data_IF_788923116935
#
_entry.id   IF_788923116935
#
_cell.length_a   1.000
_cell.length_b   1.000
_cell.length_c   1.000
_cell.angle_alpha   90.00
_cell.angle_beta   90.00
_cell.angle_gamma   90.00
#
_symmetry.space_group_name_H-M   'P 1'
#
loop_
_entity.id
_entity.type
_entity.pdbx_description
1 polymer ?
#
# COMPACT_ATOMS: atom_id res chain seq x y z
N UNK A 1 27.28 -9.99 -0.65
CA UNK A 1 25.51 -9.85 -0.63
C UNK A 1 24.57 -8.63 -0.62
N UNK A 2 23.85 -8.02 -1.64
CA UNK A 2 23.05 -6.69 -1.48
C UNK A 2 22.18 -7.44 -0.64
N UNK A 3 21.20 -6.39 0.25
CA UNK A 3 20.56 -6.58 1.02
C UNK A 3 19.46 -5.90 -0.12
N UNK A 4 18.43 -6.11 -0.44
CA UNK A 4 17.41 -5.54 -1.74
C UNK A 4 16.62 -4.33 -0.58
N UNK A 5 17.63 -2.86 -1.24
CA UNK A 5 16.82 -1.96 -0.32
C UNK A 5 15.60 -1.86 -1.21
N UNK A 6 14.12 -2.68 -0.18
CA UNK A 6 12.94 -1.72 -0.29
C UNK A 6 12.74 -0.67 0.26
N UNK A 7 13.82 0.34 -0.17
CA UNK A 7 13.47 1.84 0.25
C UNK A 7 12.75 2.51 -0.81
N UNK A 8 11.50 2.55 -0.50
CA UNK A 8 10.92 4.00 -1.18
C UNK A 8 12.16 4.91 -1.54
N UNK A 9 12.80 5.23 -2.38
CA UNK A 9 13.54 6.61 -2.42
C UNK A 9 12.61 7.49 -3.39
N UNK A 10 11.56 8.53 -2.76
CA UNK A 10 11.47 9.75 -3.29
C UNK A 10 12.00 9.98 -4.62
N UNK A 11 11.30 10.20 -6.06
CA UNK A 11 12.09 10.85 -6.78
C UNK A 11 11.97 12.65 -6.17
N UNK A 12 12.93 12.86 -6.34
CA UNK A 12 13.57 14.66 -5.75
C UNK A 12 12.46 15.44 -6.81
N UNK A 13 11.18 15.85 -6.58
CA UNK A 13 10.64 16.95 -7.32
C UNK A 13 11.81 17.86 -7.76
N UNK A 14 12.28 17.99 -8.69
CA UNK A 14 12.87 18.80 -9.58
C UNK A 14 12.44 20.34 -9.51
N UNK A 15 12.43 21.23 -8.40
CA UNK A 15 11.94 22.81 -8.83
C UNK A 15 11.36 23.16 -9.70
N UNK A 16 9.94 23.07 -10.45
CA UNK A 16 10.38 23.75 -11.77
C UNK A 16 10.43 24.85 -11.53
N UNK A 17 10.92 25.51 -12.56
CA UNK A 17 11.49 26.80 -13.16
C UNK A 17 10.29 26.92 -13.49
N UNK A 18 9.37 28.43 -13.16
CA UNK A 18 8.67 29.03 -13.99
C UNK A 18 9.31 29.99 -14.78
N UNK A 19 9.17 29.27 -15.81
CA UNK A 19 8.77 30.57 -17.32
C UNK A 19 8.14 29.77 -18.83
N UNK A 20 7.82 30.81 -19.33
CA UNK A 20 6.96 30.51 -20.19
C UNK A 20 5.57 29.89 -20.95
N UNK A 21 4.67 31.19 -21.32
CA UNK A 21 3.33 31.25 -22.52
C UNK A 21 2.98 30.04 -22.39
N UNK A 22 1.00 30.61 -22.61
CA UNK A 22 0.02 29.63 -22.53
C UNK A 22 0.02 28.50 -23.47
N UNK A 23 0.57 28.52 -24.64
CA UNK A 23 0.51 27.25 -25.46
C UNK A 23 1.87 25.99 -25.57
N UNK A 24 3.05 26.44 -24.91
CA UNK A 24 3.70 25.29 -24.18
C UNK A 24 3.32 24.44 -23.33
N UNK A 25 2.72 25.37 -22.52
CA UNK A 25 1.59 24.98 -20.99
C UNK A 25 0.87 23.78 -21.30
N UNK A 26 -0.16 23.89 -22.42
CA UNK A 26 -1.24 22.83 -23.19
C UNK A 26 -0.42 21.57 -23.41
N UNK A 27 0.77 21.72 -24.45
CA UNK A 27 1.49 20.89 -25.04
C UNK A 27 1.98 19.96 -23.59
N UNK A 28 2.51 20.62 -22.55
CA UNK A 28 3.08 20.10 -20.86
C UNK A 28 2.38 19.64 -20.65
N UNK A 29 0.95 19.59 -20.71
CA UNK A 29 -0.13 19.19 -19.84
C UNK A 29 -0.88 18.12 -20.44
N UNK A 30 -0.44 18.15 -21.69
CA UNK A 30 -0.65 16.74 -22.87
C UNK A 30 0.32 16.04 -22.90
N UNK A 31 1.72 16.56 -22.49
CA UNK A 31 2.50 15.64 -22.51
C UNK A 31 2.72 15.39 -21.37
N UNK A 32 2.41 15.53 -20.40
CA UNK A 32 2.38 15.13 -18.97
C UNK A 32 1.03 14.58 -18.78
N UNK A 33 0.00 14.84 -19.32
CA UNK A 33 -1.16 14.04 -19.06
C UNK A 33 -0.85 12.12 -19.80
N UNK A 34 -0.38 12.89 -21.07
CA UNK A 34 0.60 11.48 -21.63
C UNK A 34 1.50 10.59 -20.94
N UNK A 35 2.79 11.20 -20.03
CA UNK A 35 3.40 10.60 -19.30
C UNK A 35 2.86 10.49 -18.04
N UNK A 36 1.95 10.96 -17.63
CA UNK A 36 0.99 10.17 -16.39
C UNK A 36 -0.09 9.53 -16.35
N UNK A 37 -0.66 8.61 -18.05
CA UNK A 37 -1.23 7.62 -19.00
C UNK A 37 -0.24 6.71 -18.88
N UNK A 38 1.01 6.20 -18.18
CA UNK A 38 1.14 4.92 -17.76
C UNK A 38 0.18 4.32 -17.01
N UNK A 39 -1.23 4.19 -17.64
CA UNK A 39 -2.54 3.50 -16.92
C UNK A 39 -2.00 1.98 -17.85
N UNK A 40 -2.13 0.75 -16.66
CA UNK A 40 -2.55 -0.74 -17.17
C UNK A 40 -3.99 -0.34 -18.35
N UNK A 41 -3.61 -0.94 -19.69
CA UNK A 41 -4.66 -1.02 -20.75
C UNK A 41 -5.44 -2.87 -20.46
N UNK A 42 -6.34 -3.00 -21.08
CA UNK A 42 -6.66 -3.90 -21.35
C UNK A 42 -5.30 -5.04 -21.43
N UNK A 43 -5.05 -4.82 -23.19
CA UNK A 43 -3.96 -5.03 -23.78
C UNK A 43 -2.79 -5.34 -22.62
N UNK A 44 -2.29 -4.64 -21.78
CA UNK A 44 -1.33 -5.04 -21.06
C UNK A 44 -1.65 -6.19 -20.18
N UNK A 45 -2.52 -6.06 -19.54
CA UNK A 45 -3.19 -7.14 -18.85
C UNK A 45 -3.26 -8.61 -19.55
N UNK A 46 -3.70 -8.60 -20.41
CA UNK A 46 -3.52 -9.70 -20.98
C UNK A 46 -1.83 -10.09 -21.38
N UNK A 47 -1.38 -9.51 -21.98
CA UNK A 47 -0.07 -9.82 -22.66
C UNK A 47 1.07 -10.22 -21.26
N UNK A 48 0.40 -9.32 -19.79
CA UNK A 48 0.79 -10.07 -18.47
C UNK A 48 1.18 -10.78 -18.31
N UNK A 49 -0.46 -11.28 -18.48
CA UNK A 49 -1.17 -12.86 -18.10
C UNK A 49 -0.58 -13.90 -19.10
N UNK A 50 -0.41 -13.56 -20.09
CA UNK A 50 0.27 -14.50 -21.26
C UNK A 50 1.70 -14.75 -21.11
N UNK A 51 2.39 -13.72 -20.49
CA UNK A 51 3.87 -13.71 -20.03
C UNK A 51 4.09 -14.95 -18.90
N UNK A 52 3.16 -14.96 -18.22
CA UNK A 52 2.79 -15.72 -16.75
C UNK A 52 2.89 -16.81 -17.29
N UNK A 53 2.22 -17.22 -18.24
CA UNK A 53 1.64 -18.50 -18.39
C UNK A 53 2.51 -19.30 -19.57
N UNK A 54 3.30 -18.49 -20.64
CA UNK A 54 4.23 -18.99 -21.11
C UNK A 54 5.66 -19.65 -20.23
N UNK A 55 5.67 -18.82 -19.19
CA UNK A 55 7.17 -18.66 -18.53
C UNK A 55 6.94 -19.30 -17.24
N UNK A 56 5.51 -20.26 -17.04
CA UNK A 56 5.16 -20.87 -16.37
C UNK A 56 5.29 -22.50 -16.86
N UNK A 57 4.97 -22.65 -18.12
CA UNK A 57 5.01 -23.77 -19.17
C UNK A 57 6.37 -24.20 -19.13
N UNK A 58 7.32 -23.03 -19.24
CA UNK A 58 8.82 -23.26 -19.64
C UNK A 58 9.39 -23.80 -18.76
N UNK A 59 8.79 -24.09 -17.19
CA UNK A 59 9.31 -24.21 -16.17
C UNK A 59 10.08 -22.68 -15.58
N UNK A 60 9.90 -21.67 -15.98
CA UNK A 60 10.90 -20.86 -15.42
C UNK A 60 9.98 -20.03 -14.27
N UNK A 61 8.98 -20.28 -13.45
CA UNK A 61 8.41 -19.88 -12.75
C UNK A 61 7.37 -21.06 -12.50
N UNK A 62 6.72 -20.64 -10.87
CA UNK A 62 5.78 -21.05 -10.04
C UNK A 62 5.25 -20.37 -9.38
N UNK A 63 4.02 -21.27 -8.52
CA UNK A 63 3.04 -20.74 -7.74
C UNK A 63 1.45 -21.86 -8.02
N UNK A 64 1.49 -21.56 -6.85
CA UNK A 64 -0.66 -22.39 -6.55
C UNK A 64 -1.09 -21.56 -7.59
N UNK A 65 -0.94 -20.41 -7.56
CA UNK A 65 -2.58 -20.16 -8.80
C UNK A 65 -1.85 -19.98 -10.28
N UNK A 66 -0.36 -20.32 -11.08
CA UNK A 66 -0.17 -20.94 -12.04
C UNK A 66 -0.96 -21.82 -12.61
N UNK A 67 -1.05 -23.05 -12.49
CA UNK A 67 -2.17 -23.85 -13.03
C UNK A 67 -3.13 -23.45 -13.30
N UNK A 68 -3.85 -22.59 -12.44
CA UNK A 68 -5.59 -22.07 -12.48
C UNK A 68 -5.06 -20.88 -13.82
N UNK A 69 -4.85 -20.17 -13.33
CA UNK A 69 -4.47 -18.86 -14.08
C UNK A 69 -3.91 -19.51 -15.46
N UNK A 70 -3.25 -20.40 -15.57
CA UNK A 70 -3.25 -20.87 -17.36
C UNK A 70 -3.59 -21.86 -18.14
N UNK A 71 -4.92 -22.47 -17.20
CA UNK A 71 -5.71 -23.27 -17.69
C UNK A 71 -6.95 -22.66 -17.48
N UNK A 72 -7.51 -21.75 -17.09
CA UNK A 72 -8.60 -20.82 -17.08
C UNK A 72 -9.00 -19.84 -18.08
N UNK A 73 -10.00 -18.99 -18.69
CA UNK A 73 -10.07 -17.91 -19.21
C UNK A 73 -10.73 -16.79 -18.46
N UNK A 74 -9.41 -16.11 -18.31
CA UNK A 74 -10.29 -14.90 -17.00
C UNK A 74 -11.44 -13.61 -18.17
N UNK A 75 -12.31 -13.58 -17.82
CA UNK A 75 -12.60 -12.33 -18.15
C UNK A 75 -13.40 -11.03 -17.52
N UNK A 76 -13.86 -10.00 -18.10
CA UNK A 76 -14.30 -9.02 -17.59
C UNK A 76 -12.43 -8.37 -16.75
N UNK A 77 -11.70 -8.28 -17.06
CA UNK A 77 -10.45 -7.27 -16.78
C UNK A 77 -10.39 -6.27 -16.88
N UNK A 78 -10.46 -5.48 -16.02
CA UNK A 78 -10.36 -4.24 -15.89
C UNK A 78 -9.26 -3.90 -15.28
N UNK A 79 -8.35 -2.30 -15.55
CA UNK A 79 -7.45 -2.72 -15.39
C UNK A 79 -7.62 -0.95 -14.21
N UNK A 80 -6.65 -1.16 -12.86
CA UNK A 80 -7.58 0.13 -11.77
C UNK A 80 -5.76 0.70 -12.07
N UNK A 81 -6.06 2.15 -11.98
CA UNK A 81 -5.50 3.68 -11.95
C UNK A 81 -4.96 3.52 -10.71
N UNK A 82 -3.35 4.25 -10.76
CA UNK A 82 -3.08 5.42 -9.74
C UNK A 82 -2.60 4.37 -8.40
N UNK A 83 -1.39 3.39 -8.79
CA UNK A 83 -0.83 2.82 -8.16
C UNK A 83 0.77 3.35 -7.72
N UNK A 84 1.34 3.53 -6.17
CA UNK A 84 2.45 3.47 -6.21
C UNK A 84 3.44 2.40 -6.81
N UNK A 85 3.92 2.95 -7.73
CA UNK A 85 5.47 1.78 -8.23
C UNK A 85 5.11 0.62 -8.48
N UNK A 86 3.95 0.38 -8.43
CA UNK A 86 3.47 -0.72 -9.23
C UNK A 86 2.82 -0.72 -10.87
N UNK A 87 3.87 -1.71 -11.69
CA UNK A 87 3.43 -1.67 -13.17
C UNK A 87 2.44 -2.72 -13.96
N UNK A 88 1.85 -3.52 -12.69
CA UNK A 88 0.42 -4.55 -12.98
C UNK A 88 -0.42 -4.47 -11.85
N UNK A 89 -1.60 -3.53 -11.25
CA UNK A 89 -2.52 -3.84 -11.30
C UNK A 89 -4.01 -4.13 -11.96
N UNK A 90 -4.99 -5.35 -12.27
CA UNK A 90 -6.14 -5.67 -12.62
C UNK A 90 -7.08 -6.06 -12.05
N UNK A 91 -8.66 -5.76 -12.25
CA UNK A 91 -9.65 -7.08 -11.55
C UNK A 91 -10.03 -7.72 -13.03
N UNK A 92 -10.03 -9.21 -12.04
CA UNK A 92 -10.41 -9.95 -13.11
C UNK A 92 -11.68 -11.17 -12.59
N UNK A 93 -12.45 -11.75 -13.57
CA UNK A 93 -12.89 -12.56 -13.03
C UNK A 93 -12.95 -14.05 -13.31
N UNK A 94 -12.97 -14.97 -11.54
CA UNK A 94 -12.28 -16.31 -11.90
C UNK A 94 -12.81 -16.97 -11.34
N UNK A 95 -13.67 -18.49 -12.08
CA UNK A 95 -14.53 -19.50 -11.34
C UNK A 95 -15.66 -18.42 -10.02
N UNK A 96 -16.20 -17.48 -11.30
CA UNK A 96 -17.81 -16.18 -11.14
C UNK A 96 -17.14 -15.61 -9.61
N UNK A 97 -15.99 -15.46 -9.08
CA UNK A 97 -14.98 -14.97 -8.20
C UNK A 97 -14.54 -13.50 -8.72
N UNK A 98 -14.77 -12.53 -7.93
CA UNK A 98 -13.51 -10.99 -8.42
C UNK A 98 -12.40 -11.54 -8.02
N UNK A 99 -11.52 -11.19 -8.74
CA UNK A 99 -9.96 -11.04 -7.74
C UNK A 99 -9.47 -9.72 -8.61
N UNK A 100 -7.97 -9.46 -7.77
CA UNK A 100 -7.48 -8.54 -8.23
C UNK A 100 -6.11 -9.64 -8.35
N UNK A 101 -5.23 -9.13 -9.40
CA UNK A 101 -3.94 -9.51 -9.98
C UNK A 101 -3.03 -8.53 -10.10
N UNK A 102 -1.55 -8.50 -9.06
CA UNK A 102 -0.97 -7.36 -8.73
C UNK A 102 0.37 -7.92 -9.13
N UNK A 103 0.95 -7.26 -9.41
CA UNK A 103 2.68 -7.44 -9.59
C UNK A 103 3.54 -5.71 -9.60
N UNK A 104 4.99 -5.73 -9.01
CA UNK A 104 5.40 -4.55 -8.88
C UNK A 104 5.94 -4.51 -10.47
N UNK A 105 6.59 -5.55 -11.04
CA UNK A 105 7.04 -5.06 -12.45
C UNK A 105 6.23 -5.85 -13.63
N UNK A 106 6.26 -5.76 -14.47
CA UNK A 106 5.71 -6.46 -15.88
C UNK A 106 6.37 -7.83 -15.95
N UNK A 107 7.86 -7.78 -15.93
CA UNK A 107 8.53 -8.90 -16.51
C UNK A 107 9.87 -9.19 -14.69
N UNK A 108 9.77 -10.71 -14.85
CA UNK A 108 10.66 -11.21 -13.79
C UNK A 108 12.01 -10.45 -13.50
N UNK A 109 12.66 -10.56 -14.84
CA UNK A 109 14.05 -9.96 -15.17
C UNK A 109 14.29 -8.67 -14.84
N UNK A 110 12.67 -8.06 -14.92
CA UNK A 110 13.05 -6.28 -14.27
C UNK A 110 13.38 -6.47 -12.60
N UNK A 111 13.41 -7.20 -11.94
CA UNK A 111 13.64 -7.23 -10.72
C UNK A 111 15.16 -7.87 -10.31
N UNK A 112 15.66 -8.13 -9.19
CA UNK A 112 16.78 -8.44 -8.87
C UNK A 112 17.19 -9.81 -8.64
N UNK A 113 17.91 -10.83 -9.67
CA UNK A 113 17.53 -12.07 -9.82
C UNK A 113 18.48 -12.55 -8.23
N UNK A 114 18.02 -14.16 -7.92
CA UNK A 114 17.97 -15.16 -7.08
C UNK A 114 19.71 -14.95 -7.13
N UNK A 115 20.00 -15.48 -8.73
CA UNK A 115 21.25 -16.06 -9.15
C UNK A 115 22.31 -15.27 -9.54
N UNK A 116 23.37 -15.49 -9.33
CA UNK A 116 24.35 -14.99 -10.03
C UNK A 116 25.02 -14.85 -11.40
N UNK A 117 25.48 -14.47 -11.80
CA UNK A 117 25.95 -14.80 -13.80
C UNK A 117 27.76 -14.62 -13.85
N UNK A 118 28.11 -15.85 -13.73
CA UNK A 118 29.73 -16.02 -14.00
C UNK A 118 29.76 -15.41 -15.81
N UNK A 119 31.68 -15.42 -15.55
CA UNK A 119 31.83 -14.63 -17.26
C UNK A 119 31.22 -15.71 -18.46
N UNK A 120 31.21 -16.68 -18.15
CA UNK A 120 30.48 -17.79 -19.14
C UNK A 120 28.80 -17.53 -19.35
N UNK A 121 28.01 -16.36 -18.82
CA UNK A 121 26.70 -16.39 -18.71
C UNK A 121 26.16 -17.53 -18.50
N UNK A 122 26.54 -18.06 -17.08
CA UNK A 122 26.06 -19.37 -16.70
C UNK A 122 25.43 -18.90 -15.62
N UNK A 123 24.14 -18.84 -14.94
CA UNK A 123 23.57 -18.77 -14.16
C UNK A 123 23.67 -19.73 -12.44
N UNK A 124 23.87 -19.44 -11.62
CA UNK A 124 24.26 -20.04 -10.23
C UNK A 124 23.21 -19.98 -9.49
N UNK A 125 22.48 -20.45 -8.90
CA UNK A 125 21.49 -20.18 -7.89
C UNK A 125 22.13 -20.70 -6.22
N UNK A 126 21.83 -20.04 -5.31
CA UNK A 126 22.01 -20.93 -4.41
C UNK A 126 21.27 -21.94 -3.42
N UNK A 127 22.17 -22.81 -2.78
CA UNK A 127 21.36 -23.78 -2.29
C UNK A 127 20.13 -23.63 -1.52
N UNK A 128 19.30 -24.71 -0.96
CA UNK A 128 18.08 -24.46 -0.34
C UNK A 128 18.01 -23.63 1.32
N UNK A 129 19.62 -23.62 1.79
CA UNK A 129 19.68 -23.13 3.14
C UNK A 129 20.43 -21.45 2.58
N UNK A 130 21.35 -21.40 1.86
CA UNK A 130 21.44 -19.99 1.86
C UNK A 130 20.17 -19.02 0.91
N UNK A 131 19.30 -20.06 0.10
CA UNK A 131 18.05 -19.21 -0.26
C UNK A 131 17.02 -18.73 0.94
N UNK A 132 17.11 -19.56 2.12
CA UNK A 132 16.38 -19.59 3.37
C UNK A 132 17.06 -18.26 3.82
N UNK A 133 18.17 -18.20 4.09
CA UNK A 133 18.56 -17.23 4.72
C UNK A 133 18.55 -16.11 4.55
N UNK A 134 18.49 -15.91 2.37
CA UNK A 134 18.66 -14.37 1.82
C UNK A 134 17.03 -14.26 1.90
N UNK A 135 15.74 -14.83 2.04
CA UNK A 135 14.61 -14.78 1.91
C UNK A 135 14.17 -14.02 3.17
N UNK A 136 14.81 -14.74 4.24
CA UNK A 136 14.93 -14.53 5.64
C UNK A 136 15.41 -12.97 5.80
N UNK A 137 16.68 -12.64 5.45
CA UNK A 137 17.00 -11.60 5.47
C UNK A 137 16.11 -10.56 4.86
N UNK A 138 15.54 -10.69 4.04
CA UNK A 138 14.44 -9.49 2.94
C UNK A 138 13.41 -9.10 3.99
N UNK A 139 12.85 -10.40 4.79
CA UNK A 139 12.26 -10.44 5.66
C UNK A 139 11.87 -9.44 6.73
N UNK A 140 13.63 -9.60 7.28
CA UNK A 140 13.91 -8.92 8.72
C UNK A 140 14.07 -7.64 8.11
N UNK A 141 14.81 -7.39 7.03
CA UNK A 141 14.57 -5.77 6.37
C UNK A 141 13.85 -5.38 6.60
N UNK A 142 12.89 -5.29 5.52
CA UNK A 142 11.17 -4.97 4.95
C UNK A 142 10.23 -4.61 6.73
N UNK A 143 10.38 -5.73 7.57
CA UNK A 143 9.36 -6.34 8.20
C UNK A 143 10.03 -6.16 10.00
N UNK A 144 11.14 -5.87 10.16
CA UNK A 144 11.99 -6.21 11.46
C UNK A 144 11.69 -7.07 12.29
N UNK A 145 10.86 -8.72 11.74
CA UNK A 145 10.73 -9.63 12.46
C UNK A 145 11.73 -10.83 12.01
N UNK A 146 12.27 -11.50 12.75
CA UNK A 146 12.85 -12.96 12.63
C UNK A 146 11.16 -13.84 12.07
N UNK A 147 11.49 -14.59 11.17
CA UNK A 147 10.27 -15.61 10.74
C UNK A 147 11.54 -16.59 10.01
N UNK A 148 10.62 -17.91 10.61
CA UNK A 148 10.42 -19.13 10.06
C UNK A 148 10.11 -19.46 9.12
N UNK A 149 9.24 -18.35 8.30
CA UNK A 149 8.23 -18.61 7.05
C UNK A 149 8.82 -19.33 5.77
N UNK A 150 9.64 -19.07 5.42
CA UNK A 150 10.32 -19.77 4.78
C UNK A 150 10.08 -21.23 4.46
N UNK A 151 10.24 -21.96 5.24
CA UNK A 151 10.41 -23.31 4.95
C UNK A 151 8.85 -24.02 5.48
N UNK A 152 8.28 -23.05 5.43
CA UNK A 152 6.64 -23.36 6.34
C UNK A 152 5.49 -23.01 5.09
N UNK A 153 6.42 -22.48 4.29
CA UNK A 153 5.73 -21.87 3.03
C UNK A 153 6.28 -22.55 1.71
N UNK A 154 7.43 -22.51 1.64
CA UNK A 154 7.89 -23.45 -0.28
C UNK A 154 8.13 -25.33 0.28
N UNK A 155 8.04 -25.36 1.63
CA UNK A 155 8.90 -27.02 1.53
C UNK A 155 10.33 -26.77 2.13
N UNK A 156 10.82 -28.12 1.38
CA UNK A 156 12.61 -28.36 2.10
C UNK A 156 13.32 -28.34 1.08
N UNK A 157 12.55 -28.60 -0.45
CA UNK A 157 13.43 -28.65 -1.40
C UNK A 157 13.05 -27.73 -2.59
N UNK A 158 13.89 -26.91 -3.02
CA UNK A 158 13.26 -25.45 -4.40
C UNK A 158 13.97 -25.92 -5.32
N UNK A 159 13.10 -25.77 -6.26
CA UNK A 159 13.42 -25.57 -8.17
C UNK A 159 14.14 -24.26 -8.23
N UNK A 160 14.95 -24.12 -9.37
CA UNK A 160 15.02 -22.43 -9.49
C UNK A 160 14.37 -21.57 -9.73
N UNK A 161 12.62 -22.05 -10.35
CA UNK A 161 11.79 -21.51 -10.31
C UNK A 161 11.02 -21.29 -9.48
N UNK A 162 11.27 -21.54 -8.38
CA UNK A 162 11.25 -21.57 -7.44
C UNK A 162 11.40 -20.32 -6.50
N UNK A 163 12.97 -20.44 -6.62
CA UNK A 163 13.20 -19.45 -6.37
C UNK A 163 12.90 -18.02 -6.69
N UNK A 164 13.37 -18.48 -8.23
CA UNK A 164 13.25 -16.70 -8.88
C UNK A 164 11.49 -16.36 -8.52
N UNK A 165 10.51 -17.24 -8.53
CA UNK A 165 9.43 -16.49 -8.53
C UNK A 165 9.25 -16.12 -6.71
N UNK A 166 9.30 -16.71 -5.77
CA UNK A 166 9.68 -16.22 -4.46
C UNK A 166 10.59 -15.04 -4.28
N UNK A 167 11.36 -14.95 -4.69
CA UNK A 167 12.82 -13.89 -4.60
C UNK A 167 12.16 -12.92 -5.31
N UNK A 168 11.59 -12.57 -6.25
CA UNK A 168 10.09 -11.98 -7.13
C UNK A 168 9.13 -11.20 -6.36
N UNK A 169 8.09 -11.86 -5.34
CA UNK A 169 7.73 -11.66 -4.51
C UNK A 169 8.06 -10.75 -3.31
N UNK A 170 9.37 -11.20 -2.89
CA UNK A 170 10.37 -10.83 -1.36
C UNK A 170 10.30 -9.27 -1.70
N UNK A 171 10.71 -8.41 -3.12
CA UNK A 171 11.22 -7.18 -3.70
C UNK A 171 9.75 -6.38 -3.50
N UNK A 172 8.73 -7.02 -2.72
CA UNK A 172 7.56 -6.38 -3.17
C UNK A 172 6.88 -6.00 -1.57
N UNK A 173 7.49 -4.86 -1.02
CA UNK A 173 6.72 -4.29 -0.05
C UNK A 173 4.85 -4.35 0.83
N UNK A 174 3.84 -4.74 -0.72
CA UNK A 174 2.96 -4.76 -0.86
C UNK A 174 2.54 -6.02 -0.10
N UNK A 175 3.69 -6.88 -1.22
CA UNK A 175 3.09 -8.52 -0.77
C UNK A 175 3.48 -9.01 0.57
N UNK A 176 4.76 -8.28 0.72
CA UNK A 176 5.57 -8.58 2.53
C UNK A 176 4.45 -8.60 3.85
N UNK A 177 3.82 -7.08 3.47
CA UNK A 177 2.94 -6.46 4.35
C UNK A 177 1.56 -7.42 4.66
N UNK A 178 0.99 -8.02 3.15
CA UNK A 178 -0.09 -9.40 3.02
C UNK A 178 0.46 -10.12 3.31
N UNK A 179 1.59 -10.68 3.83
CA UNK A 179 2.08 -11.84 4.58
C UNK A 179 2.33 -11.32 5.77
N UNK A 180 2.60 -10.64 6.38
CA UNK A 180 2.50 -10.21 7.96
C UNK A 180 0.89 -9.72 8.54
N UNK A 181 0.28 -9.55 7.88
CA UNK A 181 -1.50 -9.25 8.11
C UNK A 181 -2.37 -10.03 7.87
N UNK A 182 -1.73 -11.44 7.09
CA UNK A 182 -2.94 -11.93 6.32
C UNK A 182 -3.73 -12.84 7.61
N UNK A 183 -3.81 -12.58 9.07
CA UNK A 183 -4.85 -13.26 9.72
C UNK A 183 -5.06 -12.07 10.52
N UNK A 184 -4.92 -11.01 10.29
CA UNK A 184 -5.74 -9.68 10.56
C UNK A 184 -7.27 -9.58 10.38
N UNK A 185 -7.41 -10.01 9.13
CA UNK A 185 -8.29 -9.99 8.27
C UNK A 185 -8.45 -8.05 7.97
N UNK A 186 -7.53 -7.25 8.43
CA UNK A 186 -7.39 -5.90 8.48
C UNK A 186 -7.05 -5.66 6.71
N UNK A 187 -6.46 -6.44 5.72
CA UNK A 187 -6.04 -6.52 4.41
C UNK A 187 -6.99 -7.21 3.50
N UNK A 188 -6.29 -7.50 1.96
CA UNK A 188 -7.15 -8.26 1.30
C UNK A 188 -6.63 -9.38 1.25
N UNK A 189 -7.47 -11.08 1.62
CA UNK A 189 -6.65 -11.92 1.44
C UNK A 189 -5.90 -12.13 0.06
N UNK A 190 -4.64 -12.85 0.56
CA UNK A 190 -4.04 -13.74 -0.40
C UNK A 190 -5.13 -14.71 -0.98
N UNK A 191 -4.87 -14.51 -2.11
CA UNK A 191 -5.48 -16.16 -2.92
C UNK A 191 -4.40 -17.11 -3.68
N UNK A 192 -3.29 -16.47 -3.61
CA UNK A 192 -1.85 -17.10 -4.21
C UNK A 192 -1.11 -16.34 -5.24
N UNK A 193 -0.38 -17.21 -5.76
CA UNK A 193 0.70 -17.11 -6.56
C UNK A 193 1.54 -17.05 -8.11
N UNK A 194 1.44 -16.70 -8.88
CA UNK A 194 1.85 -17.20 -10.23
C UNK A 194 3.42 -16.18 -10.40
N UNK A 195 4.79 -16.93 -10.31
CA UNK A 195 5.66 -16.37 -10.83
C UNK A 195 5.86 -14.95 -9.52
N UNK A 196 6.46 -13.86 -9.89
CA UNK A 196 6.43 -12.41 -9.00
C UNK A 196 5.07 -11.86 -8.84
N UNK A 197 3.96 -12.46 -9.16
CA UNK A 197 2.40 -11.87 -9.31
C UNK A 197 2.09 -12.68 -8.37
N UNK A 198 1.17 -11.61 -7.45
CA UNK A 198 0.07 -12.36 -6.69
C UNK A 198 -1.30 -11.88 -6.27
N UNK A 199 -2.60 -12.58 -6.19
CA UNK A 199 -3.81 -12.67 -6.77
C UNK A 199 -4.10 -12.05 -5.60
N UNK A 200 -4.93 -10.97 -4.85
CA UNK A 200 -6.22 -11.11 -3.53
C UNK A 200 -7.28 -11.22 -3.95
N UNK A 201 -8.38 -10.99 -2.80
CA UNK A 201 -9.75 -10.84 -3.25
C UNK A 201 -10.05 -9.40 -3.73
N UNK A 202 -11.00 -9.43 -4.56
CA UNK A 202 -11.22 -8.03 -4.98
C UNK A 202 -12.41 -7.61 -3.82
N UNK A 203 -12.22 -6.32 -3.30
CA UNK A 203 -13.40 -5.59 -2.48
C UNK A 203 -13.63 -4.65 -2.80
N UNK A 204 -14.74 -3.91 -2.54
CA UNK A 204 -15.32 -3.09 -3.19
C UNK A 204 -14.74 -1.88 -2.66
N UNK A 205 -14.05 -0.73 -3.68
CA UNK A 205 -13.46 0.52 -3.04
C UNK A 205 -14.43 1.81 -2.39
N UNK A 206 -13.97 2.05 -1.22
CA UNK A 206 -14.74 3.18 -0.14
C UNK A 206 -15.16 4.05 -1.45
N UNK A 207 -14.54 4.59 -2.44
CA UNK A 207 -14.92 5.75 -3.03
C UNK A 207 -16.31 5.33 -4.25
N UNK A 208 -15.84 4.22 -4.59
CA UNK A 208 -17.48 4.22 -5.31
C UNK A 208 -18.33 3.53 -5.13
N UNK A 209 -18.08 3.20 -2.89
CA UNK A 209 -19.11 3.23 -2.48
C UNK A 209 -20.22 4.21 -1.58
N UNK A 210 -19.22 4.98 -2.57
CA UNK A 210 -20.01 7.03 -2.23
C UNK A 210 -19.05 7.30 -0.75
N UNK A 211 -17.86 7.93 -0.91
CA UNK A 211 -17.61 9.41 0.02
C UNK A 211 -18.73 10.18 0.38
N UNK A 212 -20.21 10.22 -0.35
CA UNK A 212 -21.11 10.70 -0.04
C UNK A 212 -22.49 10.12 -0.41
N UNK A 213 -22.60 8.24 -0.36
CA UNK A 213 -23.80 8.24 -0.57
C UNK A 213 -24.25 7.55 0.42
N UNK A 214 -25.65 7.28 1.13
CA UNK A 214 -25.96 6.39 2.19
C UNK A 214 -26.39 7.34 3.35
N UNK A 215 -26.62 7.01 5.03
CA UNK A 215 -27.19 7.59 5.96
C UNK A 215 -25.87 7.59 6.67
N UNK A 216 -26.08 8.80 7.29
CA UNK A 216 -24.68 9.51 8.41
C UNK A 216 -24.53 7.89 8.93
N UNK A 217 -25.87 7.36 9.40
CA UNK A 217 -25.69 5.80 10.19
C UNK A 217 -24.55 5.15 9.36
N UNK A 218 -25.20 4.51 7.83
CA UNK A 218 -24.20 3.47 7.07
C UNK A 218 -22.34 4.43 7.23
N UNK A 219 -22.41 5.70 6.82
CA UNK A 219 -20.81 6.21 7.16
C UNK A 219 -20.14 5.87 8.15
N UNK A 220 -21.19 6.50 9.28
CA UNK A 220 -20.48 5.98 10.77
C UNK A 220 -19.93 4.47 10.93
N UNK A 221 -21.22 3.62 10.65
CA UNK A 221 -20.24 1.91 10.54
C UNK A 221 -19.59 1.48 9.75
N UNK A 222 -18.99 2.45 8.63
CA UNK A 222 -17.62 2.32 7.52
C UNK A 222 -16.25 3.23 8.97
N UNK A 223 -16.75 4.40 9.43
CA UNK A 223 -15.83 4.95 10.02
C UNK A 223 -15.35 3.93 11.20
N UNK A 224 -16.43 3.24 12.36
CA UNK A 224 -15.98 2.98 13.25
C UNK A 224 -15.63 0.92 12.76
N UNK A 225 -15.23 0.71 11.50
CA UNK A 225 -14.48 -0.27 11.07
C UNK A 225 -12.91 0.05 10.54
N UNK A 226 -13.15 1.45 10.37
CA UNK A 226 -12.01 1.74 9.71
C UNK A 226 -10.85 2.21 10.66
N UNK A 227 -11.49 2.71 11.91
CA UNK A 227 -11.12 3.02 13.21
C UNK A 227 -10.42 1.46 13.98
N UNK A 228 -11.01 -0.05 13.91
CA UNK A 228 -10.44 -1.05 13.82
C UNK A 228 -9.21 -1.45 13.46
N UNK A 229 -9.37 -0.88 12.03
CA UNK A 229 -8.16 -1.23 11.09
C UNK A 229 -6.76 -0.81 11.58
N UNK A 230 -7.22 1.10 12.22
CA UNK A 230 -5.97 1.30 12.83
C UNK A 230 -5.37 1.35 14.41
N UNK A 231 -6.40 0.33 14.86
CA UNK A 231 -5.62 -0.48 15.93
C UNK A 231 -5.04 -1.95 15.80
N UNK A 232 -5.47 -2.33 14.30
CA UNK A 232 -4.40 -3.57 13.62
C UNK A 232 -2.95 -2.68 13.60
N UNK A 233 -3.09 -2.11 12.99
CA UNK A 233 -1.87 -0.74 12.65
C UNK A 233 -1.04 -0.78 13.17
N UNK A 234 -1.29 -0.68 14.57
CA UNK A 234 -0.52 0.30 15.44
C UNK A 234 0.03 -1.61 16.48
N UNK A 235 -0.61 -1.96 16.04
CA UNK A 235 -0.55 -3.72 17.26
C UNK A 235 0.18 -4.65 16.76
N UNK A 236 -0.12 -4.96 15.53
CA UNK A 236 0.20 -6.34 14.42
C UNK A 236 1.66 -6.68 14.43
N UNK A 237 2.54 -5.30 14.59
CA UNK A 237 4.02 -6.04 14.89
C UNK A 237 4.38 -5.16 15.92
N UNK A 238 6.07 -5.46 16.34
CA UNK A 238 7.00 -4.94 17.18
C UNK A 238 6.91 -3.09 17.06
N UNK A 239 6.71 -2.35 16.06
CA UNK A 239 6.89 -1.26 15.59
C UNK A 239 5.37 -0.47 15.29
N UNK A 240 5.24 0.73 15.30
CA UNK A 240 3.78 0.98 14.36
C UNK A 240 3.64 0.80 13.04
N UNK A 241 2.87 -0.07 12.18
CA UNK A 241 2.94 0.39 10.81
C UNK A 241 2.62 1.82 10.31
N UNK A 242 3.10 2.06 9.90
CA UNK A 242 2.39 3.96 9.06
C UNK A 242 2.00 3.37 7.82
N UNK A 243 0.64 4.07 7.45
CA UNK A 243 0.30 4.18 6.07
C UNK A 243 0.72 5.91 5.57
N UNK A 244 1.36 5.72 4.82
CA UNK A 244 2.03 7.11 4.54
C UNK A 244 1.44 7.80 3.02
N UNK A 245 0.60 7.11 2.11
CA UNK A 245 -0.78 7.81 1.21
C UNK A 245 -1.88 7.14 1.82
N UNK A 246 -2.81 7.83 2.83
CA UNK A 246 -3.53 7.68 3.34
C UNK A 246 -4.82 8.31 2.72
N UNK A 247 -5.69 7.15 1.94
CA UNK A 247 -6.50 7.94 0.73
C UNK A 247 -8.05 6.98 0.68
N UNK A 248 -9.16 7.50 0.57
CA UNK A 248 -10.42 6.63 0.10
C UNK A 248 -10.68 5.36 -0.57
N UNK A 249 -9.55 5.71 -1.45
CA UNK A 249 -9.74 4.56 -2.52
C UNK A 249 -8.43 3.60 -1.93
N UNK A 250 -7.99 3.75 -0.59
CA UNK A 250 -6.78 2.66 -0.55
C UNK A 250 -7.74 1.91 0.63
N UNK A 251 -9.08 1.66 0.73
CA UNK A 251 -9.56 1.36 1.60
C UNK A 251 -11.02 0.36 0.48
N UNK A 252 -11.34 -1.29 0.75
CA UNK A 252 -12.55 -1.62 0.39
C UNK A 252 -13.30 -2.18 0.95
N UNK A 253 -14.26 -2.37 0.80
CA UNK A 253 -15.72 -3.47 1.54
C UNK A 253 -15.21 -4.45 1.44
N UNK A 254 -15.34 -5.62 2.18
CA UNK A 254 -15.67 -7.00 1.74
C UNK A 254 -17.83 -7.58 1.54
N UNK A 255 -17.21 -9.05 1.18
CA UNK A 255 -19.30 -9.25 1.11
C UNK A 255 -19.52 -9.26 2.30
N UNK A 256 -18.54 -8.85 3.23
CA UNK A 256 -19.52 -9.20 4.89
C UNK A 256 -19.64 -7.88 5.71
N UNK A 257 -19.05 -6.95 5.27
CA UNK A 257 -19.19 -5.42 4.99
C UNK A 257 -18.04 -4.76 6.07
N UNK A 258 -16.43 -5.81 6.22
CA UNK A 258 -15.62 -5.55 7.03
C UNK A 258 -14.93 -4.94 5.78
N UNK A 259 -14.19 -3.24 6.71
CA UNK A 259 -13.34 -2.42 5.62
C UNK A 259 -12.19 -2.92 5.84
N UNK A 260 -11.59 -3.29 5.06
CA UNK A 260 -10.06 -3.81 4.14
C UNK A 260 -9.07 -2.73 3.69
N UNK A 261 -7.47 -2.57 3.83
CA UNK A 261 -7.00 -2.07 3.16
C UNK A 261 -6.64 -2.98 1.91
N UNK A 262 -6.51 -1.87 0.63
CA UNK A 262 -6.65 -2.27 -0.64
C UNK A 262 -4.88 -1.99 -1.13
N UNK A 263 -4.61 -0.91 -1.14
CA UNK A 263 -2.75 -0.61 -1.25
C UNK A 263 -2.29 -0.44 -0.05
N UNK A 264 -0.98 -0.81 -0.34
CA UNK A 264 -0.06 -1.39 0.63
C UNK A 264 1.02 -0.91 0.59
N UNK A 265 1.02 -0.07 -0.72
CA UNK A 265 2.35 0.34 -1.12
C UNK A 265 3.24 1.18 -0.35
N UNK A 266 2.57 2.53 0.32
CA UNK A 266 3.43 3.06 0.96
C UNK A 266 3.06 2.63 3.10
N UNK A 267 2.93 1.81 3.24
CA UNK A 267 3.41 0.54 4.50
C UNK A 267 4.93 1.10 4.96
N UNK A 268 4.76 1.21 5.87
CA UNK A 268 6.32 0.89 6.66
C UNK A 268 6.03 1.36 8.10
N UNK A 269 7.04 0.55 8.82
CA UNK A 269 7.29 0.36 10.31
C UNK A 269 7.85 1.59 10.66
N UNK A 270 7.54 2.27 11.74
CA UNK A 270 7.90 3.65 11.92
C UNK A 270 9.89 3.77 11.73
N UNK A 271 10.19 2.73 12.58
CA UNK A 271 12.04 2.64 11.79
C UNK A 271 12.15 2.89 10.51
N UNK A 272 11.54 2.38 9.66
CA UNK A 272 11.93 2.54 7.91
C UNK A 272 11.24 3.51 7.57
N UNK A 273 10.41 4.32 8.49
CA UNK A 273 9.29 5.89 7.86
C UNK A 273 10.39 6.90 8.57
N UNK A 274 10.77 6.57 9.55
CA UNK A 274 11.71 7.71 9.89
C UNK A 274 13.01 8.02 9.38
N UNK A 275 13.97 6.83 8.86
CA UNK A 275 14.74 6.63 8.07
C UNK A 275 14.82 7.41 6.54
N UNK A 276 13.32 6.80 5.66
CA UNK A 276 13.31 7.56 4.49
C UNK A 276 13.13 9.24 5.03
N UNK A 277 12.77 9.58 5.82
CA UNK A 277 12.55 10.78 5.99
C UNK A 277 14.02 11.73 6.39
N UNK A 278 14.47 10.89 7.13
CA UNK A 278 15.91 11.38 7.31
C UNK A 278 16.98 11.61 6.45
N UNK A 279 16.33 10.57 5.41
CA UNK A 279 17.12 10.15 4.29
C UNK A 279 16.95 11.32 3.06
N UNK A 280 15.87 12.08 3.22
CA UNK A 280 15.50 13.29 2.67
C UNK A 280 16.52 14.26 2.30
N UNK A 281 17.32 14.38 3.81
CA UNK A 281 18.13 15.38 3.83
C UNK A 281 17.73 16.55 3.76
N UNK A 282 18.62 17.78 3.25
CA UNK A 282 18.79 19.02 3.36
C UNK A 282 16.74 19.41 2.96
N UNK A 283 17.23 20.90 4.09
CA UNK A 283 15.28 20.95 3.87
C UNK A 283 15.18 22.58 4.35
N UNK A 284 14.38 23.45 3.98
CA UNK A 284 13.83 24.60 4.12
C UNK A 284 12.88 24.89 5.51
N UNK A 285 11.99 23.88 5.33
CA UNK A 285 10.72 24.02 5.69
C UNK A 285 10.30 22.63 6.12
N UNK A 286 9.64 22.09 7.30
CA UNK A 286 8.76 21.17 7.84
C UNK A 286 8.59 19.88 7.03
N UNK A 287 7.72 20.72 5.67
CA UNK A 287 7.49 19.90 4.41
C UNK A 287 8.20 19.29 3.40
N UNK A 288 9.28 20.00 3.54
CA UNK A 288 10.29 19.15 2.44
C UNK A 288 10.74 17.75 3.52
N UNK A 289 10.51 17.74 4.24
CA UNK A 289 10.90 16.67 5.37
C UNK A 289 9.37 15.22 5.35
N UNK A 290 8.54 15.44 4.70
CA UNK A 290 7.25 14.93 3.97
C UNK A 290 7.79 13.65 3.59
N UNK A 291 7.21 12.60 4.08
CA UNK A 291 6.65 11.47 3.52
C UNK A 291 5.56 10.96 2.96
N UNK A 292 5.34 11.75 1.77
CA UNK A 292 3.87 11.43 1.05
C UNK A 292 3.00 12.43 2.75
N UNK A 293 1.95 11.38 3.30
CA UNK A 293 1.23 11.79 4.49
C UNK A 293 1.84 11.55 5.84
N UNK A 294 3.31 10.94 5.70
CA UNK A 294 3.89 10.72 6.99
C UNK A 294 4.58 12.51 7.25
N UNK A 295 4.17 13.54 8.09
CA UNK A 295 4.69 14.68 8.22
C UNK A 295 6.39 14.66 8.91
N UNK A 296 7.08 15.61 8.61
CA UNK A 296 8.56 14.98 8.90
C UNK A 296 8.68 16.69 9.70
N UNK A 297 10.18 16.74 10.31
CA UNK A 297 10.62 18.08 10.69
C UNK A 297 11.76 18.65 10.30
N UNK A 298 11.90 19.69 10.08
CA UNK A 298 13.29 20.20 9.10
C UNK A 298 13.78 21.17 10.52
N UNK A 299 14.75 20.72 11.11
CA UNK A 299 15.78 21.51 12.09
C UNK A 299 16.49 22.14 12.06
N UNK A 300 17.00 22.93 13.30
CA UNK A 300 17.25 24.45 12.68
C UNK A 300 18.75 24.30 12.10
N UNK A 301 19.22 22.81 11.75
CA UNK A 301 20.54 22.86 10.75
C UNK A 301 20.22 22.70 9.45
N UNK A 302 18.55 23.16 9.02
CA UNK A 302 18.84 22.53 7.18
C UNK A 302 18.64 21.41 7.42
N UNK A 303 18.31 20.00 8.69
CA UNK A 303 18.49 18.83 7.76
C UNK A 303 16.98 18.38 8.24
N UNK A 304 16.67 17.00 7.60
CA UNK A 304 15.16 16.01 8.12
C UNK A 304 15.68 15.26 9.75
N UNK A 305 15.06 15.36 10.59
CA UNK A 305 14.80 14.76 11.65
C UNK A 305 14.53 13.43 11.37
N UNK A 306 14.87 12.05 11.55
CA UNK A 306 14.31 11.08 12.04
C UNK A 306 13.35 10.50 12.22
N UNK A 307 12.22 11.64 12.36
CA UNK A 307 10.75 11.62 13.34
C UNK A 307 10.00 11.39 12.03
N UNK A 308 8.57 10.84 12.96
CA UNK A 308 6.84 11.26 12.01
C UNK A 308 6.67 11.88 13.15
N UNK A 309 5.97 13.50 12.64
CA UNK A 309 5.09 13.79 13.67
C UNK A 309 3.49 13.33 13.78
N UNK A 310 2.75 12.46 12.81
CA UNK A 310 1.68 12.68 12.94
C UNK A 310 1.60 11.01 12.83
N UNK A 311 0.51 10.14 13.67
CA UNK A 311 -0.20 8.85 13.44
C UNK A 311 -1.14 8.48 12.43
N UNK A 312 -1.42 7.49 12.45
CA UNK A 312 -2.24 7.13 10.98
C UNK A 312 -3.76 7.88 11.86
N UNK A 313 -4.29 8.01 12.75
CA UNK A 313 -5.54 8.25 13.12
C UNK A 313 -5.76 9.71 12.61
N UNK A 314 -5.14 10.37 12.63
CA UNK A 314 -4.69 11.89 12.53
C UNK A 314 -4.72 12.04 10.88
N UNK A 315 -4.34 11.20 10.21
CA UNK A 315 -4.21 11.06 8.99
C UNK A 315 -5.77 10.46 7.74
N UNK A 316 -6.41 9.91 9.11
CA UNK A 316 -7.82 9.04 8.33
C UNK A 316 -8.65 10.42 8.86
N UNK A 317 -8.40 10.90 10.24
CA UNK A 317 -9.14 12.41 10.43
C UNK A 317 -9.29 13.09 8.96
N UNK A 318 -8.26 13.58 8.61
CA UNK A 318 -7.75 14.67 7.66
C UNK A 318 -8.15 14.81 6.19
N UNK A 319 -7.99 13.02 5.94
CA UNK A 319 -7.64 12.50 4.53
C UNK A 319 -9.35 12.30 4.48
N UNK A 320 -9.58 11.42 5.32
CA UNK A 320 -11.01 10.52 4.92
C UNK A 320 -12.62 10.92 5.64
N UNK A 321 -12.01 10.97 7.07
CA UNK A 321 -13.38 11.50 7.99
C UNK A 321 -13.63 12.91 7.32
N UNK A 322 -12.97 14.18 7.85
CA UNK A 322 -13.10 14.97 7.51
C UNK A 322 -12.79 15.13 5.83
N UNK A 323 -11.91 15.21 4.87
CA UNK A 323 -11.90 15.56 3.29
C UNK A 323 -11.89 16.41 2.95
N UNK A 324 -11.48 17.14 2.11
CA UNK A 324 -12.22 18.42 1.75
C UNK A 324 -12.01 18.08 0.27
N UNK A 325 -12.85 18.48 -0.37
CA UNK A 325 -13.13 18.99 -2.17
C UNK A 325 -13.24 20.37 -1.88
N UNK A 326 -12.61 21.29 -3.21
CA UNK A 326 -12.80 22.43 -3.28
C UNK A 326 -12.95 23.57 -1.53
N UNK A 327 -12.39 22.71 -0.57
CA UNK A 327 -12.44 23.51 0.78
C UNK A 327 -13.57 23.26 1.19
N UNK A 328 -14.37 22.39 0.83
CA UNK A 328 -15.23 22.13 1.82
C UNK A 328 -15.75 20.98 1.98
N UNK A 329 -16.36 20.33 3.70
CA UNK A 329 -15.95 19.06 4.52
C UNK A 329 -16.86 18.36 3.61
N UNK A 330 -16.27 17.19 2.76
CA UNK A 330 -16.49 16.38 2.11
C UNK A 330 -16.58 14.75 2.05
N UNK A 331 -15.66 14.98 3.42
CA UNK A 331 -15.49 13.02 3.84
C UNK A 331 -16.02 12.21 4.26
N UNK A 332 -15.73 10.83 5.07
CA UNK A 332 -17.12 10.09 5.55
C UNK A 332 -17.78 11.09 6.75
N UNK A 333 -17.54 11.41 7.47
CA UNK A 333 -18.59 12.07 8.61
C UNK A 333 -19.06 13.36 8.35
N UNK A 334 -19.21 13.58 6.99
CA UNK A 334 -19.81 14.63 6.55
C UNK A 334 -21.38 14.82 7.07
N UNK A 335 -21.97 15.55 7.51
CA UNK A 335 -23.60 15.86 7.89
C UNK A 335 -23.95 14.90 9.08
N UNK A 336 -23.46 15.12 10.19
CA UNK A 336 -23.72 14.19 11.68
C UNK A 336 -24.94 14.92 11.94
N UNK A 337 -25.96 13.93 12.45
CA UNK A 337 -27.26 14.19 13.12
C UNK A 337 -26.92 15.28 14.15
N UNK A 338 -27.83 16.36 14.21
CA UNK A 338 -27.61 17.50 15.21
C UNK A 338 -27.16 17.32 16.95
N UNK A 339 -27.54 16.27 17.39
CA UNK A 339 -27.52 16.00 18.84
C UNK A 339 -26.00 15.59 18.96
N UNK A 340 -25.15 14.94 17.73
CA UNK A 340 -23.55 14.59 17.73
C UNK A 340 -22.89 15.57 17.25
N UNK A 341 -23.39 16.47 16.32
CA UNK A 341 -22.82 17.44 15.02
C UNK A 341 -21.55 18.28 15.31
N UNK A 342 -22.05 18.85 16.88
CA UNK A 342 -21.02 20.13 17.63
C UNK A 342 -19.92 19.04 18.24
N UNK A 343 -19.90 17.67 19.07
CA UNK A 343 -19.17 16.93 19.14
C UNK A 343 -18.06 16.39 18.03
N UNK A 344 -18.39 15.78 16.87
CA UNK A 344 -17.91 15.69 16.13
C UNK A 344 -16.83 16.42 15.55
N UNK A 345 -17.37 17.38 15.28
CA UNK A 345 -16.84 18.63 14.76
C UNK A 345 -15.64 19.05 15.52
N UNK A 346 -15.76 19.38 17.09
CA UNK A 346 -14.39 19.32 18.00
C UNK A 346 -13.87 18.48 17.37
N UNK A 347 -14.47 17.00 18.11
CA UNK A 347 -13.33 16.19 17.92
C UNK A 347 -12.69 15.66 16.37
N UNK A 348 -13.36 16.24 15.68
CA UNK A 348 -12.39 16.07 14.50
C UNK A 348 -11.49 17.06 14.03
N UNK A 349 -11.68 18.29 14.72
CA UNK A 349 -10.40 19.53 14.76
C UNK A 349 -8.82 19.01 15.40
N UNK A 350 -9.45 18.97 16.80
CA UNK A 350 -8.83 18.04 17.61
C UNK A 350 -7.27 16.98 17.30
N UNK A 351 -8.16 16.29 16.28
CA UNK A 351 -7.80 15.26 15.35
C UNK A 351 -6.55 15.56 14.43
N UNK A 352 -7.30 16.56 13.85
CA UNK A 352 -5.76 17.06 12.74
C UNK A 352 -5.46 18.32 13.15
N UNK A 353 -5.16 18.63 14.41
CA UNK A 353 -4.36 19.64 15.20
C UNK A 353 -2.85 19.05 14.86
N UNK A 354 -2.11 19.85 14.23
CA UNK A 354 -0.85 19.45 14.09
C UNK A 354 0.25 20.33 14.93
N UNK A 355 0.65 19.59 15.96
CA UNK A 355 2.00 20.09 16.51
C UNK A 355 3.19 19.93 16.05
N UNK A 356 4.57 20.44 16.75
CA UNK A 356 5.75 20.11 16.39
C UNK A 356 6.31 19.47 16.72
N UNK A 357 5.73 18.35 17.31
CA UNK A 357 6.27 17.42 17.97
C UNK A 357 5.28 16.05 17.77
N UNK A 358 6.28 15.11 17.83
CA UNK A 358 5.17 13.74 17.76
C UNK A 358 4.20 13.35 18.74
N UNK A 359 2.64 13.40 17.90
CA UNK A 359 1.69 12.97 18.74
C UNK A 359 2.07 11.85 20.02
N UNK A 360 1.53 12.47 21.56
CA UNK A 360 1.79 11.29 22.25
C UNK A 360 0.69 10.30 22.12
N UNK A 361 0.94 8.92 22.29
CA UNK A 361 -0.09 8.20 22.44
C UNK A 361 -1.33 7.99 22.74
N UNK A 362 -1.18 8.68 24.28
CA UNK A 362 -1.92 8.78 25.09
C UNK A 362 -3.19 9.90 24.52
N UNK A 363 -2.34 11.29 23.48
CA UNK A 363 -3.69 11.75 23.03
C UNK A 363 -4.74 11.19 22.29
N UNK A 364 -3.58 10.55 21.00
CA UNK A 364 -4.25 9.87 19.99
C UNK A 364 -5.33 8.78 20.58
N UNK A 365 -5.10 7.94 21.55
CA UNK A 365 -6.02 7.17 22.02
C UNK A 365 -7.04 7.77 22.49
N UNK A 366 -6.72 9.01 23.27
CA UNK A 366 -8.44 9.91 24.04
C UNK A 366 -9.60 10.35 22.61
N UNK A 367 -8.65 10.63 21.49
CA UNK A 367 -9.66 11.33 20.20
C UNK A 367 -10.17 10.08 19.40
N UNK A 368 -9.25 8.69 19.68
CA UNK A 368 -9.88 7.45 18.96
C UNK A 368 -10.83 6.73 19.82
N UNK A 369 -11.01 6.77 21.04
CA UNK A 369 -12.10 6.28 21.94
C UNK A 369 -13.50 7.15 21.91
N UNK A 370 -13.28 8.93 21.84
CA UNK A 370 -14.06 10.08 21.75
C UNK A 370 -14.93 9.80 20.24
N UNK A 371 -14.20 9.76 19.09
CA UNK A 371 -14.63 8.80 17.92
C UNK A 371 -15.81 7.81 18.05
N UNK A 372 -15.24 6.69 18.70
CA UNK A 372 -15.92 5.40 18.27
C UNK A 372 -16.98 5.91 19.29
N UNK A 373 -16.84 6.44 20.38
CA UNK A 373 -18.29 6.26 21.15
C UNK A 373 -19.08 7.86 20.46
N UNK A 374 -18.93 8.50 19.80
CA UNK A 374 -19.94 9.11 18.95
C UNK A 374 -20.33 8.67 18.01
N UNK A 375 -19.39 8.28 17.18
CA UNK A 375 -19.55 6.96 15.78
C UNK A 375 -20.76 5.78 16.25
N UNK A 376 -20.59 5.57 17.53
CA UNK A 376 -21.31 4.24 18.23
C UNK A 376 -23.38 5.07 18.41
N UNK A 377 -23.31 5.86 18.52
CA UNK A 377 -24.47 6.87 19.34
C UNK A 377 -24.85 7.07 18.32
N UNK A 378 -24.54 7.37 16.67
CA UNK A 378 -24.79 7.26 15.72
C UNK A 378 -25.77 6.34 15.28
N UNK A 379 -25.48 4.99 15.56
CA UNK A 379 -26.18 3.71 15.52
C UNK A 379 -27.19 3.62 15.93
N UNK A 380 -27.15 4.52 17.07
CA UNK A 380 -28.73 3.92 17.81
C UNK A 380 -29.79 4.89 17.30
N UNK A 381 -31.13 4.45 17.11
CA UNK A 381 -32.55 4.87 16.55
C UNK A 381 -32.75 6.06 17.61
#
# INVERSE_FOLDING_TARGET
>A
MKVIQCAFVPRRHAKAVKLFTGLASLALLFGLAQYSLSGCSRHDAEAFLTYLCNSYKRGEISGDLCPHLCSENFSNIQCQGQHLGKEVVFSATWNSERIVLKAKKRHLDSLEPVYWTDSRRRRHYPDDKAFAHMANAQFRFALRRNGSWVKGFFGSHLTNAQMDSVYGLLQQTEYLFSLALRNHHTVASLLGTCGHAYAVEFLSPLETQGQGSGTFKQRAGIGLRILRTLETLESAMDEHIHQCDMKPNHFGVDKKGNVKMLDLDALGLQSAVQANIANTGHCESDRDCDFFDCAGRCNAQGLCDAVVLNDNLQRVCKNIFMGKIFGRFSGLLRGPPSHIASDISVVLNDCISSTRDSVANNESYAIHKRLVQLLQKALVP
#
